data_IF_459001107537
#
_entry.id   IF_459001107537
#
_cell.length_a   1.000
_cell.length_b   1.000
_cell.length_c   1.000
_cell.angle_alpha   90.00
_cell.angle_beta   90.00
_cell.angle_gamma   90.00
#
_symmetry.space_group_name_H-M   'P 1'
#
loop_
_entity.id
_entity.type
_entity.pdbx_description
1 polymer ?
#
# COMPACT_ATOMS: atom_id res chain seq x y z
N UNK A 1 5.66 -13.36 4.32
CA UNK A 1 4.73 -13.11 3.10
C UNK A 1 4.01 -12.30 2.33
N UNK A 2 4.66 -11.00 2.48
CA UNK A 2 4.24 -9.85 1.87
C UNK A 2 3.81 -10.20 0.68
N UNK A 3 2.93 -8.88 -0.06
CA UNK A 3 2.13 -8.79 -1.27
C UNK A 3 2.73 -9.38 -2.14
N UNK A 4 3.26 -10.92 -2.35
CA UNK A 4 3.85 -11.54 -3.52
C UNK A 4 2.80 -11.90 -4.64
N UNK A 5 2.29 -11.30 -4.34
CA UNK A 5 0.81 -12.05 -5.27
C UNK A 5 0.23 -11.30 -6.42
N UNK A 6 0.28 -10.36 -7.12
CA UNK A 6 -1.08 -9.12 -7.35
C UNK A 6 -1.05 -8.47 -8.65
N UNK A 7 -0.29 -9.07 -9.32
CA UNK A 7 -0.43 -9.21 -10.75
C UNK A 7 -0.02 -9.87 -11.60
N UNK A 8 -1.64 -10.83 -11.78
CA UNK A 8 -1.98 -11.88 -12.02
C UNK A 8 -1.98 -11.52 -13.54
N UNK A 9 -1.39 -11.38 -14.85
CA UNK A 9 -1.42 -11.74 -15.92
C UNK A 9 -0.38 -11.84 -16.52
N UNK A 10 1.12 -12.02 -16.42
CA UNK A 10 1.90 -12.82 -16.99
C UNK A 10 3.22 -13.49 -16.03
N UNK A 11 2.70 -14.51 -15.28
CA UNK A 11 3.90 -14.73 -14.44
C UNK A 11 5.04 -15.74 -15.59
N UNK A 12 6.02 -15.02 -16.27
CA UNK A 12 7.11 -15.77 -16.66
C UNK A 12 8.45 -15.69 -15.68
N UNK A 13 8.42 -17.05 -14.98
CA UNK A 13 9.48 -17.73 -14.52
C UNK A 13 9.31 -17.82 -12.92
N UNK A 14 8.30 -17.39 -12.23
CA UNK A 14 8.07 -17.41 -10.69
C UNK A 14 8.45 -16.11 -10.20
N UNK A 15 8.70 -15.13 -10.67
CA UNK A 15 8.99 -13.92 -10.45
C UNK A 15 8.04 -12.55 -10.38
N UNK A 16 7.96 -12.21 -9.13
CA UNK A 16 7.00 -11.28 -8.59
C UNK A 16 6.95 -10.09 -9.32
N UNK A 17 6.12 -9.01 -9.92
CA UNK A 17 6.56 -8.01 -10.49
C UNK A 17 6.83 -6.76 -9.76
N UNK A 18 6.42 -6.77 -8.66
CA UNK A 18 6.54 -5.75 -7.71
C UNK A 18 6.75 -6.36 -6.02
N UNK A 19 7.41 -5.94 -5.17
CA UNK A 19 7.47 -6.06 -3.47
C UNK A 19 7.58 -5.04 -3.08
N UNK A 20 6.60 -5.17 -2.12
CA UNK A 20 6.29 -4.06 -1.46
C UNK A 20 6.19 -4.44 0.22
N UNK A 21 7.27 -3.90 1.12
CA UNK A 21 7.32 -4.36 2.40
C UNK A 21 7.02 -3.32 3.46
N UNK A 22 6.01 -2.96 3.30
CA UNK A 22 5.84 -2.07 4.56
C UNK A 22 5.08 -2.36 5.96
N UNK A 23 3.99 -3.23 5.40
CA UNK A 23 3.53 -4.29 6.74
C UNK A 23 4.52 -5.23 7.02
N UNK A 24 4.69 -5.04 8.36
CA UNK A 24 5.96 -5.77 9.69
C UNK A 24 4.61 -7.13 9.67
N UNK A 25 3.63 -7.50 10.05
CA UNK A 25 2.85 -8.52 10.17
C UNK A 25 2.28 -9.34 8.95
N UNK A 26 1.98 -10.53 8.90
CA UNK A 26 1.16 -11.08 8.03
C UNK A 26 -0.16 -10.87 7.40
N UNK A 27 -0.07 -10.88 6.32
CA UNK A 27 -1.56 -9.90 5.50
C UNK A 27 -2.66 -11.21 5.94
N UNK A 28 -3.76 -10.03 6.18
CA UNK A 28 -4.95 -10.98 6.95
C UNK A 28 -5.90 -11.15 5.72
N UNK A 29 -5.92 -9.91 4.65
CA UNK A 29 -7.04 -9.46 4.02
C UNK A 29 -6.29 -9.02 2.59
N UNK A 30 -6.69 -9.07 1.71
CA UNK A 30 -6.19 -8.33 0.31
C UNK A 30 -7.65 -7.93 -0.73
N UNK A 31 -7.91 -6.63 -1.02
CA UNK A 31 -8.99 -6.43 -2.08
C UNK A 31 -8.32 -5.21 -2.83
N UNK A 32 -8.79 -6.01 -4.25
CA UNK A 32 -8.79 -4.75 -5.19
C UNK A 32 -10.13 -3.50 -5.13
N UNK A 33 -10.07 -2.62 -4.94
CA UNK A 33 -11.08 -1.44 -5.49
C UNK A 33 -11.97 -1.58 -6.31
N UNK A 34 -12.99 -1.81 -6.04
CA UNK A 34 -14.38 -2.27 -7.35
C UNK A 34 -15.03 -0.84 -8.20
N UNK A 35 -14.38 0.42 -7.68
CA UNK A 35 -14.37 1.54 -8.56
C UNK A 35 -12.59 1.79 -9.03
N UNK A 36 -11.76 1.56 -8.85
CA UNK A 36 -10.06 2.13 -9.05
C UNK A 36 -9.05 0.74 -9.86
N UNK A 37 -9.80 0.49 -10.57
CA UNK A 37 -8.57 -1.04 -11.06
C UNK A 37 -7.18 -0.95 -10.97
N UNK A 38 -6.28 -0.09 -10.50
CA UNK A 38 -4.69 0.24 -9.83
C UNK A 38 -4.92 0.00 -8.19
N UNK A 39 -5.91 0.52 -7.39
CA UNK A 39 -5.82 0.74 -6.02
C UNK A 39 -6.57 -0.56 -5.43
N UNK A 40 -5.42 -0.84 -4.53
CA UNK A 40 -5.54 -2.26 -3.35
C UNK A 40 -5.40 -2.06 -2.40
N UNK A 41 -6.52 -2.88 -1.25
CA UNK A 41 -6.20 -2.55 0.43
C UNK A 41 -5.48 -3.60 0.53
N UNK A 42 -5.05 -3.64 1.86
CA UNK A 42 -4.20 -4.70 2.82
C UNK A 42 -4.81 -4.42 3.92
N UNK A 43 -4.63 -5.54 5.05
CA UNK A 43 -5.03 -5.86 6.17
C UNK A 43 -3.94 -6.62 6.49
N UNK A 44 -2.95 -6.28 7.93
CA UNK A 44 -2.16 -6.93 8.12
C UNK A 44 -2.28 -7.25 10.00
N UNK A 45 -1.69 -8.23 10.22
CA UNK A 45 -1.73 -8.42 11.64
C UNK A 45 -0.64 -7.82 12.61
N UNK A 46 -0.05 -6.85 12.29
CA UNK A 46 0.44 -5.74 12.74
C UNK A 46 -0.71 -4.41 13.06
N UNK A 47 -2.27 -4.62 12.92
CA UNK A 47 -2.97 -3.88 13.27
C UNK A 47 -3.16 -2.86 11.95
N UNK A 48 -2.65 -2.82 10.97
CA UNK A 48 -3.20 -1.93 10.18
C UNK A 48 -3.78 -2.23 8.72
N UNK A 49 -4.35 -1.39 8.19
CA UNK A 49 -4.97 -1.45 7.18
C UNK A 49 -3.78 -0.53 5.56
N UNK A 50 -3.47 -0.82 4.79
CA UNK A 50 -2.97 -0.08 3.71
C UNK A 50 -3.64 0.14 2.54
N UNK A 51 -3.40 1.29 2.08
CA UNK A 51 -4.16 1.45 0.71
C UNK A 51 -2.69 1.61 -0.34
N UNK A 52 -2.78 1.33 -1.43
CA UNK A 52 -2.21 0.98 -2.43
C UNK A 52 -2.33 1.98 -3.69
N UNK A 53 -1.60 2.60 -4.37
CA UNK A 53 -1.88 2.68 -5.72
C UNK A 53 -0.53 2.46 -6.48
N UNK A 54 -1.01 0.65 -7.45
CA UNK A 54 -0.13 0.46 -8.15
C UNK A 54 -0.11 1.06 -9.47
N UNK A 55 -0.31 2.33 -10.02
CA UNK A 55 -0.24 2.66 -11.36
C UNK A 55 0.74 4.12 -10.61
N UNK A 56 1.31 4.20 -9.90
CA UNK A 56 2.30 5.25 -9.23
C UNK A 56 3.37 4.68 -9.04
N UNK A 57 4.04 5.37 -10.89
CA UNK A 57 5.81 4.89 -10.78
C UNK A 57 6.41 5.53 -9.79
N UNK A 58 7.88 4.96 -10.01
CA UNK A 58 8.88 6.37 -9.59
C UNK A 58 9.57 7.49 -10.34
N UNK A 59 9.28 8.47 -10.27
CA UNK A 59 9.86 9.42 -10.39
C UNK A 59 11.07 10.02 -9.86
N UNK A 60 12.30 9.52 -10.47
CA UNK A 60 14.14 9.26 -10.03
C UNK A 60 13.88 11.25 -9.46
N UNK A 61 13.59 11.46 -10.90
CA UNK A 61 14.14 13.32 -10.49
C UNK A 61 13.24 14.09 -9.50
N UNK A 62 11.74 13.33 -9.16
CA UNK A 62 10.77 14.22 -8.08
C UNK A 62 11.65 13.95 -7.01
N UNK A 63 11.88 12.26 -6.63
CA UNK A 63 12.47 12.23 -5.84
C UNK A 63 13.94 12.71 -4.83
N UNK A 64 14.89 13.61 -5.84
CA UNK A 64 15.93 14.03 -5.71
C UNK A 64 15.41 15.49 -5.26
N UNK A 65 14.85 16.10 -5.93
CA UNK A 65 13.83 17.10 -5.28
C UNK A 65 13.34 17.25 -4.15
N UNK A 66 12.40 16.55 -3.59
CA UNK A 66 11.77 16.41 -2.39
C UNK A 66 13.02 15.87 -1.25
N UNK A 67 13.79 15.75 -1.95
CA UNK A 67 14.93 14.97 -0.61
C UNK A 67 15.86 16.24 -0.70
N UNK A 68 16.27 17.25 -1.16
CA UNK A 68 16.72 18.39 -1.54
C UNK A 68 15.91 19.74 -0.13
N UNK A 69 14.36 19.57 -0.83
CA UNK A 69 13.56 20.10 -0.01
C UNK A 69 12.79 20.33 1.42
N UNK A 70 13.08 18.65 1.65
CA UNK A 70 13.60 18.10 3.03
C UNK A 70 14.04 18.32 4.04
N UNK A 71 15.40 18.75 3.24
CA UNK A 71 16.87 19.32 3.99
C UNK A 71 16.16 20.35 3.98
N UNK A 72 16.28 21.12 3.59
CA UNK A 72 15.83 22.68 3.82
C UNK A 72 14.78 22.84 4.84
N UNK A 73 13.89 22.46 5.00
CA UNK A 73 12.38 22.72 5.88
C UNK A 73 12.75 21.68 7.40
N UNK A 74 13.20 22.28 8.24
CA UNK A 74 13.21 21.46 9.59
C UNK A 74 11.89 20.72 9.95
N UNK A 75 11.89 19.96 9.75
CA UNK A 75 11.04 18.59 10.99
C UNK A 75 10.17 17.30 10.60
N UNK A 76 10.33 17.52 9.43
CA UNK A 76 9.36 16.16 8.76
C UNK A 76 10.75 15.08 8.06
N UNK A 77 11.10 14.41 8.68
CA UNK A 77 12.26 13.53 7.73
C UNK A 77 10.77 12.21 7.25
N UNK A 78 10.68 12.57 6.04
CA UNK A 78 10.21 11.04 5.98
C UNK A 78 10.86 9.97 5.70
N UNK A 79 10.36 8.96 6.55
CA UNK A 79 10.99 7.54 6.41
C UNK A 79 11.43 7.09 5.37
N UNK A 80 12.49 6.87 4.75
CA UNK A 80 13.29 6.62 3.48
C UNK A 80 12.38 4.91 3.46
N UNK A 81 12.17 4.70 4.28
CA UNK A 81 11.01 3.03 3.85
C UNK A 81 9.73 2.96 3.54
N UNK A 82 9.47 4.37 3.13
CA UNK A 82 8.05 4.62 2.71
C UNK A 82 7.92 4.10 0.97
N UNK A 83 7.50 3.10 0.64
CA UNK A 83 6.84 3.11 -0.78
C UNK A 83 6.31 4.17 -1.53
N UNK A 84 6.63 4.64 -2.65
CA UNK A 84 5.01 5.48 -3.26
C UNK A 84 4.33 5.81 -3.28
N UNK A 85 3.55 4.04 -3.43
CA UNK A 85 2.56 3.52 -4.01
C UNK A 85 1.27 3.48 -2.63
N UNK A 86 2.44 3.41 -1.77
CA UNK A 86 1.56 3.71 -0.21
C UNK A 86 0.93 5.52 -0.39
N UNK A 87 -0.22 5.02 -0.76
CA UNK A 87 -1.15 6.61 -0.44
C UNK A 87 -1.54 6.51 0.89
N UNK A 88 -1.95 5.60 1.79
CA UNK A 88 -2.39 5.81 3.57
C UNK A 88 -2.43 4.53 4.18
N UNK A 89 -2.52 4.68 5.16
CA UNK A 89 -2.66 3.73 6.59
C UNK A 89 -3.66 4.26 7.44
N UNK A 90 -4.41 3.04 7.55
CA UNK A 90 -5.65 2.83 8.21
C UNK A 90 -4.91 2.41 10.26
N UNK A 91 -5.10 2.91 11.09
CA UNK A 91 -4.90 2.54 12.39
C UNK A 91 -6.17 2.65 13.69
N UNK A 92 -5.76 1.86 14.34
CA UNK A 92 -6.95 1.98 15.53
C UNK A 92 -7.96 0.93 15.59
N UNK A 93 -7.87 0.20 15.38
CA UNK A 93 -8.29 -0.95 15.12
C UNK A 93 -7.51 -2.25 15.20
N UNK A 94 -7.56 -3.41 16.80
CA UNK A 94 -6.87 -4.45 16.80
C UNK A 94 -6.89 -5.78 16.42
N UNK A 95 -6.35 -7.06 15.65
CA UNK A 95 -6.76 -7.71 15.40
C UNK A 95 -7.23 -8.25 13.88
N UNK A 96 -7.48 -7.26 13.23
CA UNK A 96 -8.14 -7.42 11.90
C UNK A 96 -7.43 -8.51 10.82
N UNK A 97 -8.98 -8.87 10.79
CA UNK A 97 -9.04 -10.75 10.36
C UNK A 97 -9.27 -10.36 8.73
N UNK A 98 -10.34 -9.83 8.44
CA UNK A 98 -11.19 -9.44 7.17
C UNK A 98 -11.10 -7.75 6.98
N UNK A 99 -11.17 -7.10 5.56
CA UNK A 99 -11.97 -6.13 5.21
C UNK A 99 -12.62 -6.38 4.24
N UNK A 100 -13.70 -5.23 3.53
CA UNK A 100 -14.24 -5.70 2.02
C UNK A 100 -14.91 -3.89 1.62
N UNK A 101 -14.21 -3.69 0.67
CA UNK A 101 -15.01 -2.72 -0.75
C UNK A 101 -16.28 -2.49 -0.05
N UNK A 102 -16.86 -1.71 0.01
CA UNK A 102 -18.82 -1.25 -0.33
C UNK A 102 -18.68 -1.10 -1.16
N UNK A 103 -19.39 -1.81 -1.89
CA UNK A 103 -19.70 -1.91 -3.51
C UNK A 103 -20.46 -0.90 -4.07
N UNK A 104 -21.40 -0.14 -3.17
CA UNK A 104 -22.14 1.06 -3.76
C UNK A 104 -21.72 2.32 -3.62
N UNK A 105 -20.59 2.45 -2.36
CA UNK A 105 -19.86 3.51 -1.55
C UNK A 105 -18.30 3.83 -2.20
N UNK A 106 -17.93 4.63 -3.16
CA UNK A 106 -16.82 4.53 -3.30
C UNK A 106 -15.90 4.81 -2.17
N UNK A 107 -14.72 4.55 -1.76
CA UNK A 107 -13.78 5.08 -0.47
C UNK A 107 -14.40 4.26 0.71
N UNK A 108 -15.22 3.79 0.85
CA UNK A 108 -15.86 2.93 2.09
C UNK A 108 -15.32 1.38 1.86
N UNK A 109 -15.00 1.30 3.47
CA UNK A 109 -14.48 0.02 3.39
C UNK A 109 -14.85 -0.11 5.09
N UNK A 110 -15.38 -1.62 5.31
CA UNK A 110 -15.83 -2.08 6.58
C UNK A 110 -14.44 -3.41 6.72
N UNK A 111 -14.16 -3.33 8.31
CA UNK A 111 -12.85 -4.31 8.64
C UNK A 111 -13.49 -5.03 9.50
N UNK A 112 -13.50 -6.02 10.23
CA UNK A 112 -13.58 -7.08 11.37
C UNK A 112 -11.82 -7.30 12.10
#
# INVERSE_FOLDING_TARGET
LCVCFLLCRYISNGKYVANFDYCKGAITSIEWSPFEGSMVATTSADNQICFWDLSVERDAVEEMEHVEEDKASQGVEIPVDIPPQLLFVHQGQNNIKEMHWHEQIPGAILST
#
